data_IF_427270785295
#
_entry.id   IF_427270785295
#
_cell.length_a   1.000
_cell.length_b   1.000
_cell.length_c   1.000
_cell.angle_alpha   90.00
_cell.angle_beta   90.00
_cell.angle_gamma   90.00
#
_symmetry.space_group_name_H-M   'P 1'
#
loop_
_entity.id
_entity.type
_entity.pdbx_description
1 polymer ?
#
# COMPACT_ATOMS: atom_id res chain seq x y z
N UNK A 1 22.14 45.77 15.11
CA UNK A 1 22.11 44.78 15.82
C UNK A 1 20.72 43.91 16.08
N UNK A 2 19.43 44.72 16.27
CA UNK A 2 17.92 44.14 16.57
C UNK A 2 17.34 43.20 15.46
N UNK A 3 17.19 43.55 14.33
CA UNK A 3 17.06 43.08 13.20
C UNK A 3 17.28 41.65 12.80
N UNK A 4 18.79 41.21 13.29
CA UNK A 4 19.11 39.81 13.07
C UNK A 4 18.67 38.73 13.60
N UNK A 5 18.41 39.29 14.97
CA UNK A 5 17.75 37.90 16.08
C UNK A 5 16.14 38.12 16.45
N UNK A 6 15.40 38.63 15.14
CA UNK A 6 13.79 38.76 14.79
C UNK A 6 14.04 37.67 13.96
N UNK A 7 14.62 37.32 12.79
CA UNK A 7 14.58 36.56 11.93
C UNK A 7 15.02 34.90 11.99
N UNK A 8 16.13 34.71 13.17
CA UNK A 8 16.14 33.64 13.34
C UNK A 8 14.88 32.89 14.53
N UNK A 9 14.48 33.91 15.23
CA UNK A 9 13.24 33.14 16.05
C UNK A 9 12.01 32.86 14.77
N UNK A 10 11.86 33.50 14.21
CA UNK A 10 10.69 33.22 12.80
C UNK A 10 11.50 32.00 12.16
N UNK A 11 12.56 31.49 11.70
CA UNK A 11 12.92 30.10 11.34
C UNK A 11 13.24 29.08 12.06
N UNK A 12 13.42 29.16 13.22
CA UNK A 12 13.13 27.96 14.64
C UNK A 12 11.44 27.70 14.56
N UNK A 13 10.50 29.00 14.77
CA UNK A 13 9.28 27.94 15.12
C UNK A 13 8.47 27.92 13.56
N UNK A 14 9.05 28.12 12.44
CA UNK A 14 8.64 27.58 10.90
C UNK A 14 9.08 25.85 11.13
N UNK A 15 10.14 25.71 11.45
CA UNK A 15 11.02 24.76 11.96
C UNK A 15 10.03 23.80 12.84
N UNK A 16 9.97 24.35 13.48
CA UNK A 16 9.21 23.27 14.60
C UNK A 16 8.04 23.53 14.09
N UNK A 17 7.06 23.85 13.73
CA UNK A 17 5.90 23.47 12.73
C UNK A 17 5.64 22.54 11.84
N UNK A 18 6.58 22.29 11.22
CA UNK A 18 6.95 21.58 9.97
C UNK A 18 6.93 20.08 10.76
N UNK A 19 8.07 20.40 11.69
CA UNK A 19 8.40 19.22 12.46
C UNK A 19 7.11 18.27 13.09
N UNK A 20 5.93 19.78 13.95
CA UNK A 20 5.22 18.50 14.58
C UNK A 20 3.95 18.08 13.62
N UNK A 21 3.52 18.84 12.62
CA UNK A 21 3.23 18.17 11.21
C UNK A 21 3.54 16.77 10.83
N UNK A 22 4.81 16.45 10.49
CA UNK A 22 5.49 15.43 10.27
C UNK A 22 5.14 14.45 11.27
N UNK A 23 5.04 14.49 12.40
CA UNK A 23 5.13 13.34 13.49
C UNK A 23 3.76 13.10 13.68
N UNK A 24 2.74 14.56 13.56
CA UNK A 24 1.52 14.07 14.24
C UNK A 24 0.46 13.09 13.07
N UNK A 25 1.36 12.98 11.61
CA UNK A 25 0.38 12.42 10.79
C UNK A 25 0.75 10.65 10.90
N UNK A 26 1.99 9.82 11.57
CA UNK A 26 1.84 8.71 11.68
C UNK A 26 1.43 8.34 12.69
N UNK A 27 0.89 9.05 13.94
CA UNK A 27 0.41 8.33 15.09
C UNK A 27 -0.81 7.99 15.54
N UNK A 28 -1.42 7.58 14.27
CA UNK A 28 -2.85 6.69 14.18
C UNK A 28 -3.03 5.50 13.74
N UNK A 29 -1.98 5.04 12.77
CA UNK A 29 -2.17 3.21 13.17
C UNK A 29 -2.27 2.59 14.03
N UNK A 30 -2.00 3.00 15.12
CA UNK A 30 -1.99 1.68 16.34
C UNK A 30 -3.11 2.55 17.15
N UNK A 31 -4.26 2.31 16.96
CA UNK A 31 -5.43 2.16 17.67
C UNK A 31 -6.66 2.09 17.36
N UNK A 32 -6.79 0.63 17.00
CA UNK A 32 -8.58 0.01 16.54
C UNK A 32 -8.26 -1.02 16.33
N UNK A 33 -7.59 -2.04 16.82
CA UNK A 33 -8.64 -3.49 17.01
C UNK A 33 -8.62 -4.38 18.24
N UNK A 34 -8.28 -4.11 19.52
CA UNK A 34 -9.08 -4.94 20.45
C UNK A 34 -10.34 -4.72 20.84
N UNK A 35 -11.41 -5.77 21.33
CA UNK A 35 -12.47 -5.60 21.67
C UNK A 35 -13.42 -6.05 20.80
N UNK A 36 -13.98 -7.61 20.42
CA UNK A 36 -15.70 -7.44 20.20
C UNK A 36 -15.90 -9.13 20.58
N UNK A 37 -16.28 -8.97 22.24
CA UNK A 37 -17.18 -10.43 22.38
C UNK A 37 -17.04 -11.74 21.83
N UNK A 38 -16.42 -12.60 22.01
CA UNK A 38 -17.31 -13.86 22.16
C UNK A 38 -18.56 -14.31 22.39
N UNK A 39 -19.74 -14.15 21.59
CA UNK A 39 -20.48 -14.96 21.92
C UNK A 39 -20.54 -16.58 21.13
N UNK A 40 -20.65 -17.52 21.68
CA UNK A 40 -20.95 -18.85 21.43
C UNK A 40 -22.49 -19.23 21.39
N UNK A 41 -22.31 -19.21 20.16
CA UNK A 41 -23.56 -20.24 19.43
C UNK A 41 -23.11 -21.77 19.40
N UNK A 42 -23.55 -22.85 19.97
CA UNK A 42 -23.32 -23.98 19.47
C UNK A 42 -24.08 -24.71 18.35
N UNK A 43 -24.09 -25.61 17.83
CA UNK A 43 -24.84 -26.84 18.13
C UNK A 43 -24.22 -27.79 16.30
N UNK A 44 -24.74 -29.31 16.71
CA UNK A 44 -24.45 -29.63 17.34
C UNK A 44 -23.49 -31.28 16.38
N UNK A 45 -22.67 -32.33 17.14
CA UNK A 45 -22.51 -33.24 16.84
C UNK A 45 -23.02 -34.25 15.64
N UNK A 46 -22.65 -34.87 14.70
CA UNK A 46 -23.40 -36.02 14.28
C UNK A 46 -22.39 -36.78 13.93
N UNK A 47 -22.03 -38.12 14.57
CA UNK A 47 -21.08 -39.08 14.48
C UNK A 47 -22.49 -40.18 13.73
N UNK A 48 -21.71 -40.98 12.19
CA UNK A 48 -21.62 -41.88 12.23
C UNK A 48 -20.82 -42.25 11.06
N UNK A 49 -20.05 -43.32 11.59
CA UNK A 49 -19.51 -44.60 10.86
C UNK A 49 -20.16 -45.62 10.52
N UNK A 50 -20.06 -46.28 9.02
CA UNK A 50 -20.10 -47.47 9.01
C UNK A 50 -18.69 -47.95 7.88
N UNK A 51 -18.26 -48.86 8.35
CA UNK A 51 -17.50 -49.91 7.97
C UNK A 51 -18.20 -51.04 7.40
N UNK A 52 -17.68 -51.26 6.21
CA UNK A 52 -17.36 -53.02 5.95
C UNK A 52 -16.34 -53.28 4.77
N UNK A 53 -15.03 -53.48 4.74
CA UNK A 53 -14.27 -54.58 4.90
C UNK A 53 -14.68 -55.79 3.67
N UNK A 54 -13.83 -56.12 2.82
CA UNK A 54 -12.53 -56.88 3.10
C UNK A 54 -12.04 -57.12 1.47
N UNK A 55 -11.34 -57.30 1.11
CA UNK A 55 -10.03 -58.59 1.16
C UNK A 55 -8.83 -58.50 0.00
N UNK A 56 -7.69 -58.75 1.00
CA UNK A 56 -6.24 -59.54 0.65
C UNK A 56 -5.45 -58.85 -0.66
N UNK A 57 -4.18 -58.85 -0.68
CA UNK A 57 -2.90 -58.64 0.71
C UNK A 57 -2.04 -58.82 -0.37
N UNK A 58 -0.88 -58.86 0.30
CA UNK A 58 0.71 -58.56 0.21
C UNK A 58 1.51 -57.60 -0.74
N UNK A 59 2.35 -56.94 0.29
CA UNK A 59 3.92 -57.08 0.78
C UNK A 59 4.97 -56.29 -0.77
N UNK A 60 5.26 -55.20 -0.08
CA UNK A 60 6.45 -55.23 -0.44
C UNK A 60 7.48 -54.76 -1.73
N UNK A 61 7.61 -53.86 -2.30
CA UNK A 61 9.22 -53.58 -2.25
C UNK A 61 9.28 -51.97 -2.91
N UNK A 62 10.38 -51.44 -2.23
CA UNK A 62 11.01 -49.73 -2.72
C UNK A 62 11.07 -49.54 -4.02
N UNK A 63 10.50 -48.53 -4.66
CA UNK A 63 10.76 -47.36 -5.65
C UNK A 63 10.26 -46.15 -6.09
N UNK A 64 11.40 -45.51 -6.11
CA UNK A 64 11.51 -43.99 -5.98
C UNK A 64 10.50 -43.48 -7.12
N UNK A 65 9.56 -43.05 -6.72
CA UNK A 65 8.56 -42.04 -7.85
C UNK A 65 7.65 -41.29 -6.94
N UNK A 66 7.10 -40.33 -6.79
CA UNK A 66 7.72 -38.82 -7.37
C UNK A 66 8.20 -37.82 -6.76
N UNK A 67 9.52 -36.80 -6.76
CA UNK A 67 9.39 -35.68 -5.70
C UNK A 67 8.18 -35.05 -6.92
N UNK A 68 7.12 -34.68 -6.20
CA UNK A 68 6.51 -33.42 -6.49
C UNK A 68 7.05 -32.14 -6.88
N UNK A 69 6.75 -32.24 -8.28
CA UNK A 69 7.43 -30.45 -8.51
C UNK A 69 6.37 -29.63 -7.59
N UNK A 70 6.90 -29.43 -6.64
CA UNK A 70 6.09 -28.18 -6.07
C UNK A 70 6.26 -27.03 -7.22
N UNK A 71 5.37 -26.73 -8.31
CA UNK A 71 5.60 -26.03 -9.13
C UNK A 71 4.95 -24.51 -8.31
N UNK A 72 6.13 -24.10 -7.90
CA UNK A 72 6.02 -22.32 -7.37
C UNK A 72 5.55 -21.75 -8.39
N UNK A 73 4.30 -21.43 -8.58
CA UNK A 73 3.48 -20.20 -9.24
C UNK A 73 4.83 -19.41 -9.53
N UNK A 74 4.83 -19.31 -10.76
CA UNK A 74 6.27 -18.21 -11.21
C UNK A 74 5.56 -16.73 -10.93
N UNK A 75 5.56 -16.41 -10.23
CA UNK A 75 4.94 -14.64 -9.59
C UNK A 75 5.74 -13.91 -9.84
N UNK A 76 6.92 -14.21 -10.97
CA UNK A 76 8.25 -13.47 -10.95
C UNK A 76 8.14 -12.43 -12.23
N UNK A 77 6.84 -12.27 -13.07
CA UNK A 77 5.82 -11.65 -13.63
C UNK A 77 5.22 -9.99 -13.12
N UNK A 78 5.14 -10.10 -11.79
CA UNK A 78 4.94 -8.45 -11.82
C UNK A 78 6.22 -7.74 -11.43
N UNK A 79 6.11 -6.49 -11.99
CA UNK A 79 7.38 -5.60 -12.40
C UNK A 79 7.79 -5.28 -10.65
N UNK A 80 6.97 -5.22 -9.83
CA UNK A 80 7.42 -4.42 -8.54
C UNK A 80 7.48 -5.81 -7.56
N UNK A 81 7.40 -6.94 -8.21
CA UNK A 81 7.92 -8.21 -7.42
C UNK A 81 9.77 -7.99 -6.32
N UNK A 82 9.70 -8.36 -5.34
CA UNK A 82 10.79 -8.74 -4.23
C UNK A 82 11.23 -10.22 -4.24
N UNK A 83 12.13 -10.07 -4.00
CA UNK A 83 13.39 -10.79 -3.79
C UNK A 83 13.98 -10.61 -2.28
N UNK A 84 13.87 -11.98 -1.67
CA UNK A 84 14.79 -11.78 0.14
C UNK A 84 15.81 -10.43 0.04
N UNK A 85 16.72 -10.09 -0.94
CA UNK A 85 17.57 -9.61 -0.96
C UNK A 85 17.15 -8.25 -1.21
N UNK A 86 16.57 -7.81 -2.14
CA UNK A 86 15.41 -6.57 -1.97
C UNK A 86 14.36 -6.26 -0.81
N UNK A 87 14.01 -6.97 -0.22
CA UNK A 87 13.33 -6.82 0.80
C UNK A 87 14.02 -6.47 1.83
N UNK A 88 15.44 -7.02 2.14
CA UNK A 88 16.07 -6.77 2.91
C UNK A 88 17.10 -4.95 2.65
N UNK A 89 17.12 -5.13 1.75
CA UNK A 89 17.78 -3.75 1.04
C UNK A 89 16.20 -2.18 1.46
N UNK A 90 14.99 -2.77 0.94
CA UNK A 90 13.83 -1.64 1.11
C UNK A 90 13.70 -1.68 2.99
N UNK A 91 14.33 -2.54 3.71
CA UNK A 91 14.19 -2.38 4.71
C UNK A 91 15.04 -1.54 5.51
N UNK A 92 16.63 -2.16 5.04
CA UNK A 92 17.49 -0.62 5.40
C UNK A 92 17.66 0.65 4.89
N UNK A 93 16.96 0.63 3.57
CA UNK A 93 16.44 2.01 3.19
C UNK A 93 15.37 2.35 4.13
N UNK A 94 14.60 2.13 4.74
CA UNK A 94 13.78 2.56 5.45
C UNK A 94 14.35 3.24 6.90
N UNK A 95 15.30 2.82 7.14
CA UNK A 95 16.25 3.63 8.22
C UNK A 95 16.74 4.95 8.02
N UNK A 96 17.25 5.03 6.50
CA UNK A 96 18.01 6.08 5.96
C UNK A 96 17.12 6.84 4.81
N UNK A 97 15.38 6.88 5.06
CA UNK A 97 14.93 7.27 4.26
C UNK A 97 14.60 8.69 4.32
N UNK A 98 15.38 9.49 3.20
CA UNK A 98 15.07 10.93 2.89
C UNK A 98 13.84 11.10 2.50
N UNK A 99 13.56 12.88 2.29
CA UNK A 99 12.52 13.30 1.48
C UNK A 99 12.63 13.01 -0.11
N UNK A 100 13.63 12.68 -0.64
CA UNK A 100 13.94 12.39 -1.90
C UNK A 100 13.39 11.24 -2.42
N UNK A 101 13.56 9.99 -2.05
CA UNK A 101 13.47 9.10 -1.45
C UNK A 101 11.58 8.60 -1.14
N UNK A 102 11.23 9.13 -0.82
CA UNK A 102 9.98 9.34 -0.43
C UNK A 102 8.82 10.12 -2.21
N UNK A 103 9.46 11.17 -2.26
CA UNK A 103 9.00 11.81 -3.60
C UNK A 103 9.26 11.11 -4.78
N UNK A 104 10.11 9.70 -4.78
CA UNK A 104 10.17 9.27 -5.81
C UNK A 104 9.16 8.30 -6.52
N UNK A 105 8.07 7.95 -5.77
CA UNK A 105 7.07 7.50 -5.32
C UNK A 105 6.20 8.29 -5.88
N UNK A 106 5.71 9.72 -6.19
CA UNK A 106 5.00 10.40 -6.13
C UNK A 106 4.43 10.93 -7.74
N UNK A 107 3.69 10.58 -8.08
CA UNK A 107 2.93 10.39 -9.62
C UNK A 107 2.83 12.31 -9.85
N UNK A 108 3.29 12.48 -11.19
CA UNK A 108 3.05 13.80 -11.59
C UNK A 108 1.77 13.99 -11.83
N UNK A 109 1.40 15.62 -11.66
CA UNK A 109 -0.03 16.11 -12.58
C UNK A 109 0.11 16.21 -13.62
N UNK A 110 -0.69 15.36 -14.65
CA UNK A 110 -0.68 15.82 -16.23
C UNK A 110 -1.74 16.76 -16.19
N UNK A 111 -2.87 17.21 -15.53
CA UNK A 111 -3.48 18.08 -15.98
C UNK A 111 -5.05 18.12 -14.35
N UNK A 112 -5.42 19.36 -14.01
CA UNK A 112 -6.70 19.70 -13.76
C UNK A 112 -7.33 20.80 -13.79
N UNK A 113 -8.70 20.67 -13.96
CA UNK A 113 -9.81 21.01 -14.68
C UNK A 113 -10.33 22.23 -13.09
N UNK A 114 -10.13 21.94 -11.71
CA UNK A 114 -9.99 22.69 -10.61
C UNK A 114 -9.32 23.62 -10.21
N UNK A 115 -9.20 24.77 -9.72
CA UNK A 115 -8.45 25.43 -8.74
C UNK A 115 -8.86 25.60 -7.40
N UNK A 116 -9.92 24.12 -7.12
CA UNK A 116 -10.22 24.40 -5.72
C UNK A 116 -9.63 23.59 -4.62
N UNK A 117 -9.20 23.97 -3.59
CA UNK A 117 -8.49 23.83 -2.56
C UNK A 117 -8.32 22.12 -2.27
N UNK A 118 -9.80 21.71 -2.38
CA UNK A 118 -9.94 19.72 -2.61
C UNK A 118 -8.64 19.47 -3.65
N UNK A 119 -8.43 19.80 -4.63
CA UNK A 119 -7.42 19.49 -5.46
C UNK A 119 -6.03 20.29 -5.64
N UNK A 120 -6.11 21.61 -5.26
CA UNK A 120 -4.74 21.81 -4.95
C UNK A 120 -3.51 21.60 -4.46
N UNK A 121 -3.76 21.14 -3.19
CA UNK A 121 -3.00 20.21 -2.47
C UNK A 121 -2.66 18.93 -2.35
N UNK A 122 -3.28 18.44 -3.53
CA UNK A 122 -3.13 16.45 -3.47
C UNK A 122 -1.81 16.18 -4.06
N UNK A 123 -1.32 15.46 -3.15
CA UNK A 123 0.24 14.45 -3.40
C UNK A 123 -0.34 12.96 -3.89
N UNK A 124 -0.43 12.77 -5.00
CA UNK A 124 -0.67 10.92 -5.39
C UNK A 124 0.52 10.02 -5.33
N UNK A 125 0.64 9.19 -4.46
CA UNK A 125 1.78 8.27 -4.55
C UNK A 125 1.09 7.00 -5.03
N UNK A 126 2.15 6.38 -5.92
CA UNK A 126 1.90 4.77 -6.10
C UNK A 126 2.94 4.04 -4.89
N UNK A 127 2.19 2.79 -4.50
CA UNK A 127 2.52 2.25 -3.78
C UNK A 127 3.13 0.33 -3.94
N UNK A 128 4.15 0.84 -4.43
CA UNK A 128 5.28 -0.30 -4.53
C UNK A 128 5.45 -1.23 -3.48
N UNK A 129 5.70 -2.55 -3.49
CA UNK A 129 6.04 -3.46 -2.61
C UNK A 129 7.29 -2.73 -1.73
N UNK A 130 8.32 -2.40 -2.68
CA UNK A 130 9.11 -1.88 -1.99
C UNK A 130 9.14 -0.67 -1.17
N UNK A 131 8.19 0.46 -1.55
CA UNK A 131 7.53 1.60 -0.46
C UNK A 131 7.32 1.07 0.37
N UNK A 132 6.17 0.27 0.37
CA UNK A 132 5.64 -0.56 1.74
C UNK A 132 6.31 -0.72 2.61
N UNK A 133 7.36 -2.13 2.42
CA UNK A 133 8.43 -2.10 3.33
C UNK A 133 9.63 -1.17 3.81
N UNK A 134 9.84 -0.05 3.19
CA UNK A 134 10.33 1.02 3.30
C UNK A 134 9.72 1.88 4.25
N UNK A 135 8.63 2.27 4.13
CA UNK A 135 7.79 3.23 4.66
C UNK A 135 7.25 2.18 6.34
N UNK A 136 7.71 0.82 6.05
CA UNK A 136 6.47 0.32 7.52
C UNK A 136 8.39 0.15 8.17
N UNK A 137 9.39 0.04 7.74
CA UNK A 137 10.77 -0.10 8.61
C UNK A 137 10.91 1.77 9.02
N UNK A 138 10.87 1.91 7.87
CA UNK A 138 11.03 3.84 8.94
C UNK A 138 10.45 4.36 9.83
N UNK A 139 8.55 3.71 9.74
CA UNK A 139 8.00 3.64 11.02
C UNK A 139 8.78 2.95 12.40
N UNK A 140 8.74 1.59 11.93
CA UNK A 140 9.31 1.09 13.12
C UNK A 140 10.79 1.65 13.80
N UNK A 141 11.93 2.07 13.09
CA UNK A 141 12.56 2.73 13.78
C UNK A 141 12.89 4.35 14.40
N UNK A 142 11.83 4.96 13.53
CA UNK A 142 11.42 6.35 14.17
C UNK A 142 10.48 6.33 15.42
N UNK A 143 9.39 5.34 15.33
CA UNK A 143 8.64 5.25 16.61
C UNK A 143 9.38 4.39 18.11
N UNK A 144 9.76 3.22 17.57
CA UNK A 144 10.15 2.24 18.35
C UNK A 144 11.63 2.13 18.54
N UNK A 145 12.12 2.53 17.30
CA UNK A 145 13.89 1.98 17.43
C UNK A 145 14.41 0.69 17.18
N UNK A 146 13.69 -0.04 16.33
CA UNK A 146 13.49 -1.31 15.68
C UNK A 146 13.87 -1.57 14.01
N UNK A 147 14.24 -2.68 14.61
CA UNK A 147 14.03 -2.91 13.03
C UNK A 147 13.00 -3.89 12.87
N UNK A 148 12.79 -3.67 11.22
CA UNK A 148 11.16 -4.59 11.08
C UNK A 148 12.13 -5.89 10.42
N UNK A 149 11.32 -7.25 10.91
CA UNK A 149 12.13 -8.59 10.29
C UNK A 149 11.44 -8.78 8.98
N UNK A 150 12.04 -9.51 8.43
CA UNK A 150 11.74 -9.97 7.21
C UNK A 150 9.95 -10.64 7.13
N UNK A 151 10.02 -11.31 7.62
CA UNK A 151 8.42 -11.88 8.34
C UNK A 151 7.69 -11.14 8.58
N UNK A 152 7.67 -10.40 9.62
CA UNK A 152 6.57 -8.84 9.67
C UNK A 152 6.48 -7.94 8.21
N UNK A 153 7.74 -7.86 7.58
CA UNK A 153 7.49 -7.07 6.28
C UNK A 153 6.63 -8.27 4.99
N UNK A 154 7.06 -8.93 4.48
CA UNK A 154 6.05 -10.33 3.94
C UNK A 154 4.66 -10.15 4.36
N UNK A 155 4.69 -9.76 4.98
CA UNK A 155 2.70 -10.25 5.42
C UNK A 155 2.00 -8.39 5.03
N UNK A 156 2.90 -7.70 4.88
CA UNK A 156 2.34 -6.16 4.09
C UNK A 156 2.40 -6.18 3.13
N UNK A 157 3.18 -7.18 2.07
CA UNK A 157 2.95 -7.19 0.53
C UNK A 157 1.91 -8.23 -0.20
N UNK A 158 1.32 -7.59 -0.88
CA UNK A 158 0.35 -8.29 -1.51
C UNK A 158 0.95 -7.82 -3.35
N UNK A 159 0.87 -9.20 -3.79
CA UNK A 159 1.67 -9.38 -5.26
C UNK A 159 0.33 -9.32 -6.69
N UNK A 160 -1.05 -9.38 -5.62
CA UNK A 160 -1.78 -9.73 -6.91
C UNK A 160 -2.72 -8.20 -6.87
N UNK A 161 -2.15 -6.79 -6.19
CA UNK A 161 -3.12 -5.72 -6.31
C UNK A 161 -1.64 -4.66 -6.18
N UNK A 162 -1.76 -3.80 -6.85
CA UNK A 162 -1.45 -2.34 -6.52
C UNK A 162 -2.08 -1.66 -5.90
N UNK A 163 -1.65 -0.38 -5.40
CA UNK A 163 -2.64 0.73 -4.90
C UNK A 163 -2.05 2.21 -4.86
N UNK A 164 -2.96 2.87 -5.10
CA UNK A 164 -2.25 4.47 -5.37
C UNK A 164 -3.06 5.28 -3.59
N UNK A 165 -2.41 6.19 -3.27
CA UNK A 165 -2.50 6.62 -1.84
C UNK A 165 -2.73 8.21 -2.47
N UNK A 166 -3.86 9.19 -2.28
CA UNK A 166 -3.90 10.38 -2.65
C UNK A 166 -4.30 10.96 -0.99
N UNK A 167 -2.84 11.86 -1.08
CA UNK A 167 -3.53 12.78 0.45
C UNK A 167 -4.17 14.22 0.10
N UNK A 168 -5.00 14.31 0.88
CA UNK A 168 -5.32 15.49 0.43
C UNK A 168 -6.61 15.88 1.56
N UNK A 169 -7.15 17.31 1.39
CA UNK A 169 -7.51 18.16 2.58
C UNK A 169 -8.59 17.04 3.45
N UNK A 170 -8.35 17.44 4.42
CA UNK A 170 -8.67 16.35 6.41
C UNK A 170 -10.38 16.83 5.85
N UNK A 171 -10.87 15.22 5.56
CA UNK A 171 -12.33 15.17 5.26
C UNK A 171 -13.11 15.43 3.50
N UNK A 172 -12.07 15.22 2.86
CA UNK A 172 -12.42 15.49 1.27
C UNK A 172 -12.64 14.36 1.07
N UNK A 173 -11.57 13.15 1.02
CA UNK A 173 -11.52 11.99 0.61
C UNK A 173 -12.61 10.99 0.02
N UNK A 174 -13.86 10.81 1.48
CA UNK A 174 -14.53 10.34 0.88
C UNK A 174 -15.95 10.96 -0.25
N UNK A 175 -15.84 12.63 -0.75
CA UNK A 175 -15.71 12.77 -1.68
C UNK A 175 -15.62 12.58 -3.12
N UNK A 176 -14.38 11.98 -3.12
CA UNK A 176 -13.50 12.08 -4.15
C UNK A 176 -13.74 10.56 -4.40
N UNK A 177 -13.72 10.12 -6.18
CA UNK A 177 -13.41 9.14 -7.21
C UNK A 177 -12.84 8.76 -7.43
N UNK A 178 -11.99 7.25 -8.09
CA UNK A 178 -10.83 7.18 -8.46
C UNK A 178 -10.96 5.93 -9.51
N UNK A 179 -10.48 6.59 -10.99
CA UNK A 179 -10.31 5.75 -11.69
C UNK A 179 -8.98 5.53 -12.56
N UNK A 180 -8.52 4.44 -13.00
CA UNK A 180 -7.18 4.10 -13.77
C UNK A 180 -7.65 3.75 -15.08
N UNK A 181 -6.88 4.28 -15.72
CA UNK A 181 -7.25 5.00 -17.40
C UNK A 181 -6.22 4.37 -18.11
N UNK A 182 -6.31 3.47 -18.56
CA UNK A 182 -5.05 2.38 -19.54
C UNK A 182 -5.44 2.54 -21.16
N UNK A 183 -4.64 2.97 -21.96
CA UNK A 183 -5.53 2.88 -23.47
C UNK A 183 -6.37 3.36 -23.81
N UNK A 184 -7.06 4.29 -23.16
CA UNK A 184 -8.78 4.50 -22.55
C UNK A 184 -9.64 4.03 -22.78
N UNK A 185 -9.02 2.76 -21.65
CA UNK A 185 -10.04 1.65 -21.02
C UNK A 185 -9.95 2.12 -19.96
N UNK A 186 -11.02 2.69 -18.87
CA UNK A 186 -11.40 2.34 -17.49
C UNK A 186 -11.11 1.32 -16.85
N UNK A 187 -10.16 0.91 -15.98
CA UNK A 187 -10.14 -0.13 -14.92
C UNK A 187 -10.50 0.59 -13.73
N UNK A 188 -11.52 0.01 -12.95
CA UNK A 188 -11.97 0.12 -11.82
C UNK A 188 -11.31 -0.51 -10.77
N UNK A 189 -11.58 0.40 -9.32
CA UNK A 189 -10.73 0.20 -8.07
C UNK A 189 -11.32 -1.13 -7.35
N UNK A 190 -11.03 -2.21 -7.46
CA UNK A 190 -11.69 -3.24 -6.27
C UNK A 190 -12.07 -2.97 -5.24
N UNK A 191 -11.34 -2.35 -4.52
CA UNK A 191 -11.37 -1.58 -3.13
C UNK A 191 -10.73 -0.10 -2.99
N UNK A 192 -11.38 0.65 -2.28
CA UNK A 192 -11.14 1.73 -1.61
C UNK A 192 -11.31 1.85 -0.11
N UNK A 193 -10.42 2.23 0.03
CA UNK A 193 -9.68 3.21 1.77
C UNK A 193 -10.15 4.35 1.94
N UNK A 194 -10.57 5.26 3.00
CA UNK A 194 -10.51 6.34 3.49
C UNK A 194 -9.99 6.22 5.19
N UNK A 195 -9.38 6.42 5.35
CA UNK A 195 -8.33 6.79 6.98
C UNK A 195 -9.46 7.65 7.64
N UNK A 196 -9.08 7.30 8.81
CA UNK A 196 -10.08 8.15 9.97
C UNK A 196 -10.18 9.57 9.88
N UNK A 197 -9.14 10.35 9.45
CA UNK A 197 -9.19 11.46 9.20
C UNK A 197 -10.21 11.89 7.83
N UNK A 198 -9.83 10.85 7.23
CA UNK A 198 -10.48 11.27 5.56
C UNK A 198 -9.61 12.49 4.48
N UNK A 199 -8.35 12.39 5.70
CA UNK A 199 -7.09 13.68 4.55
C UNK A 199 -6.40 11.90 3.89
N UNK A 200 -6.23 10.49 3.54
CA UNK A 200 -6.02 10.18 3.32
C UNK A 200 -6.83 9.15 2.15
N UNK A 201 -7.27 9.03 0.78
CA UNK A 201 -7.61 8.22 -0.02
C UNK A 201 -7.10 7.07 -0.38
N UNK A 202 -6.59 5.91 -0.13
CA UNK A 202 -6.43 4.47 -1.11
C UNK A 202 -7.37 3.88 -2.23
N UNK A 203 -6.55 3.54 -3.06
CA UNK A 203 -7.54 2.61 -4.29
C UNK A 203 -6.60 1.86 -4.13
N UNK A 204 -7.07 0.64 -4.79
CA UNK A 204 -6.48 -0.54 -5.42
C UNK A 204 -7.21 -1.43 -6.56
N UNK A 205 -6.27 -1.68 -7.17
CA UNK A 205 -6.77 -2.43 -9.12
C UNK A 205 -5.56 -3.84 -8.46
N UNK A 206 -6.21 -4.51 -9.69
CA UNK A 206 -6.21 -5.82 -9.36
C UNK A 206 -4.48 -5.56 -10.67
N UNK A 207 -3.69 -6.55 -10.30
CA UNK A 207 -2.46 -6.51 -10.93
C UNK A 207 -2.74 -7.08 -12.24
N UNK A 208 -3.51 -8.14 -12.57
CA UNK A 208 -4.32 -8.91 -13.69
C UNK A 208 -5.04 -7.77 -14.83
N UNK A 209 -5.38 -6.66 -14.17
CA UNK A 209 -5.97 -5.76 -15.47
C UNK A 209 -5.02 -4.82 -15.27
N UNK A 210 -3.78 -4.55 -15.63
CA UNK A 210 -2.75 -3.75 -15.79
C UNK A 210 -1.90 -4.15 -16.93
N UNK A 211 -1.55 -3.50 -17.96
CA UNK A 211 -0.80 -4.01 -18.52
C UNK A 211 0.76 -2.93 -18.49
N UNK A 212 1.48 -3.29 -17.44
CA UNK A 212 2.49 -2.93 -16.85
C UNK A 212 4.03 -2.31 -17.85
N UNK A 213 3.73 -2.50 -19.10
CA UNK A 213 4.61 -1.84 -20.17
C UNK A 213 4.02 -0.74 -20.55
N UNK A 214 2.84 -0.23 -20.83
CA UNK A 214 2.28 0.67 -21.05
C UNK A 214 2.02 1.81 -19.89
N UNK A 215 1.92 3.08 -20.13
CA UNK A 215 1.57 4.36 -19.27
C UNK A 215 0.07 4.18 -18.83
N UNK A 216 -0.34 4.55 -18.15
CA UNK A 216 -1.47 4.80 -17.37
C UNK A 216 -1.93 6.32 -16.67
N UNK A 217 -3.33 6.75 -16.67
CA UNK A 217 -3.65 8.03 -16.32
C UNK A 217 -4.63 7.14 -15.29
N UNK A 218 -4.24 7.78 -13.38
CA UNK A 218 -5.04 7.61 -12.26
C UNK A 218 -5.47 9.15 -12.44
N UNK A 219 -7.13 9.28 -12.69
CA UNK A 219 -8.15 10.25 -12.94
C UNK A 219 -8.21 10.21 -11.39
N UNK A 220 -8.97 11.65 -10.74
CA UNK A 220 -8.92 11.45 -9.62
C UNK A 220 -10.39 12.82 -9.58
N UNK A 221 -11.52 12.42 -9.27
CA UNK A 221 -12.69 13.24 -9.51
C UNK A 221 -13.67 13.46 -7.92
N UNK A 222 -14.27 14.59 -8.10
CA UNK A 222 -15.45 14.88 -7.30
C UNK A 222 -16.67 13.93 -7.57
N UNK A 223 -17.28 12.93 -6.69
CA UNK A 223 -18.32 12.40 -6.88
C UNK A 223 -19.64 13.34 -7.28
N UNK A 224 -19.59 14.62 -6.69
CA UNK A 224 -20.99 15.23 -7.15
C UNK A 224 -20.76 16.31 -8.11
N UNK A 225 -19.69 16.47 -8.51
CA UNK A 225 -19.17 16.86 -9.99
C UNK A 225 -18.17 15.97 -10.86
N UNK A 226 -18.22 15.16 -11.51
CA UNK A 226 -16.86 14.35 -12.21
C UNK A 226 -16.30 15.73 -13.02
N UNK A 227 -17.05 16.96 -13.39
CA UNK A 227 -15.94 17.69 -14.45
C UNK A 227 -15.32 18.57 -13.40
N UNK A 228 -15.40 18.28 -12.13
CA UNK A 228 -13.94 18.71 -11.06
C UNK A 228 -13.10 17.57 -10.74
N UNK A 229 -11.69 17.43 -11.51
CA UNK A 229 -10.65 15.88 -11.52
C UNK A 229 -9.42 16.94 -11.64
N UNK A 230 -8.78 15.98 -11.11
CA UNK A 230 -7.23 15.91 -11.48
C UNK A 230 -6.76 14.32 -12.22
N UNK A 231 -6.07 14.62 -12.75
CA UNK A 231 -5.37 13.38 -13.28
C UNK A 231 -3.53 13.49 -13.34
N UNK A 232 -2.95 12.12 -13.07
CA UNK A 232 -1.61 11.75 -12.93
C UNK A 232 -1.16 10.74 -13.59
N UNK A 233 -0.12 10.79 -14.15
CA UNK A 233 0.43 10.64 -15.41
C UNK A 233 1.29 9.21 -14.64
N UNK A 234 1.19 7.88 -14.94
CA UNK A 234 1.63 6.83 -14.15
C UNK A 234 2.72 6.06 -15.18
N UNK A 235 4.36 6.22 -15.04
CA UNK A 235 5.00 5.52 -16.05
C UNK A 235 5.28 4.49 -15.19
N UNK A 236 4.83 2.81 -14.87
CA UNK A 236 5.44 2.03 -14.05
C UNK A 236 6.84 1.60 -13.97
N UNK A 237 7.47 1.74 -15.17
CA UNK A 237 8.88 1.08 -14.86
C UNK A 237 9.85 2.38 -13.83
N UNK A 238 9.33 3.83 -13.97
CA UNK A 238 10.02 4.89 -13.63
C UNK A 238 10.00 4.66 -11.47
N UNK A 239 9.09 3.30 -11.40
CA UNK A 239 8.77 3.05 -9.69
C UNK A 239 9.49 2.00 -9.49
N UNK A 240 10.37 1.70 -9.90
CA UNK A 240 10.70 -0.29 -9.74
C UNK A 240 12.55 0.16 -9.12
N UNK A 241 12.49 -0.74 -8.25
CA UNK A 241 13.68 -0.54 -7.04
C UNK A 241 14.65 -1.86 -7.28
#
# INVERSE_FOLDING_TARGET
MKAKILFFVLFVSLGVSVALYVLTKYDLVEKGSASSNSDSLELPASEHVIEEENTYESNAANGMVDKKLEAESSNTEYIYYLTDDKIIEAINDGKKTNKAFRESFKLPLLSSTSKDSTFEYMDVFINTPYRLVTAHSYNQYMQYDKTASIDDVRSLINYDSISFTAYVLSGTARMLATELIQDGTVIESYKIDNNVKGDMKTSYFSVDAIDFREPAILKIYEKSNPSNYSEFQISFEDHVK
#
